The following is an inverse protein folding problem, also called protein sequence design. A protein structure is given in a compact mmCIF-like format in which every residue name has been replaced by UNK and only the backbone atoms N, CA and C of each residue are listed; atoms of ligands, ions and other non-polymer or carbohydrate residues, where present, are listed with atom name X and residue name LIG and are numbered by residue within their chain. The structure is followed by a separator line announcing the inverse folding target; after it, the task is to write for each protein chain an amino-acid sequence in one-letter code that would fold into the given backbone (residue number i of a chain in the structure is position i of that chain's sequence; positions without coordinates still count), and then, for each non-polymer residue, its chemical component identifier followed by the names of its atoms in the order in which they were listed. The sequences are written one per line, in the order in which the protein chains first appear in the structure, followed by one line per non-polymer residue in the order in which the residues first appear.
data_IF_501410979817
#
_entry.id   IF_501410979817
#
_cell.length_a   1.000
_cell.length_b   1.000
_cell.length_c   1.000
_cell.angle_alpha   90.00
_cell.angle_beta   90.00
_cell.angle_gamma   90.00
#
_symmetry.space_group_name_H-M   'P 1'
#
loop_
_entity.id
_entity.type
_entity.pdbx_description
1 polymer ?
#
# COMPACT_ATOMS: atom_id res chain seq x y z
N UNK A 1 -8.95 66.70 44.93
CA UNK A 1 -8.78 67.86 45.83
C UNK A 1 -9.50 67.26 47.15
N UNK A 2 -8.78 67.07 48.18
CA UNK A 2 -9.16 66.47 49.46
C UNK A 2 -7.70 67.14 50.66
N UNK A 3 -8.22 67.49 51.77
CA UNK A 3 -7.70 67.94 52.46
C UNK A 3 -6.98 67.30 53.08
N UNK A 4 -5.12 67.48 52.81
CA UNK A 4 -4.13 66.07 53.67
C UNK A 4 -4.14 66.10 55.33
N UNK A 5 -3.76 65.07 55.80
CA UNK A 5 -3.92 65.06 57.11
C UNK A 5 -2.92 66.16 58.19
N UNK A 6 -2.07 66.26 57.34
CA UNK A 6 -0.91 68.10 57.64
C UNK A 6 -1.83 69.43 57.37
N UNK A 7 -3.02 69.23 56.62
CA UNK A 7 -3.79 70.40 56.41
C UNK A 7 -4.61 70.43 57.77
N UNK A 8 -5.17 69.25 57.80
CA UNK A 8 -6.44 69.13 59.03
C UNK A 8 -5.18 69.40 60.59
N UNK A 9 -4.08 68.85 60.72
CA UNK A 9 -3.42 69.09 62.15
C UNK A 9 -3.49 70.61 62.15
N UNK A 10 -2.77 71.61 61.29
CA UNK A 10 -2.37 72.66 61.01
C UNK A 10 -3.65 73.53 61.12
N UNK A 11 -4.75 73.43 61.18
CA UNK A 11 -5.98 74.27 60.73
C UNK A 11 -6.33 74.61 62.25
N UNK A 12 -6.39 76.09 61.84
CA UNK A 12 -6.89 77.05 62.75
C UNK A 12 -7.95 77.42 62.83
N UNK A 13 -9.04 77.44 63.83
CA UNK A 13 -10.65 78.25 64.12
C UNK A 13 -10.63 79.17 65.19
N UNK A 14 -11.42 80.17 64.23
CA UNK A 14 -11.78 81.27 65.46
C UNK A 14 -12.40 81.18 66.28
N UNK A 15 -12.36 81.86 67.34
CA UNK A 15 -12.83 81.82 68.86
C UNK A 15 -13.90 82.79 68.66
N UNK A 16 -15.66 82.37 69.35
CA UNK A 16 -16.72 83.22 69.35
C UNK A 16 -16.95 82.72 70.90
N UNK A 17 -17.53 83.79 71.20
CA UNK A 17 -18.25 83.89 72.72
C UNK A 17 -19.09 82.98 73.68
N UNK A 18 -19.54 81.80 72.40
CA UNK A 18 -19.79 80.96 72.64
C UNK A 18 -20.15 80.15 71.49
N UNK A 19 -18.70 78.97 71.82
CA UNK A 19 -18.13 77.90 70.54
C UNK A 19 -17.92 76.58 71.07
N UNK A 20 -17.20 75.37 70.54
CA UNK A 20 -16.70 74.32 71.01
C UNK A 20 -15.73 74.79 71.79
N UNK A 21 -15.16 73.59 72.81
CA UNK A 21 -14.11 73.31 73.95
C UNK A 21 -13.02 73.88 72.36
N UNK A 22 -11.80 74.13 72.98
CA UNK A 22 -10.89 74.07 71.78
C UNK A 22 -10.26 72.70 72.09
N UNK A 23 -10.14 72.04 73.43
CA UNK A 23 -9.18 70.96 74.00
C UNK A 23 -9.99 69.55 73.31
N UNK A 24 -11.51 69.53 73.69
CA UNK A 24 -11.70 68.48 72.98
C UNK A 24 -12.21 68.43 71.63
N UNK A 25 -12.06 69.83 70.79
CA UNK A 25 -12.21 69.50 69.85
C UNK A 25 -10.55 69.14 68.83
N UNK A 26 -9.57 69.62 69.67
CA UNK A 26 -8.53 68.73 68.93
C UNK A 26 -8.02 67.51 69.63
N UNK A 27 -8.41 67.16 70.55
CA UNK A 27 -8.64 65.74 70.78
C UNK A 27 -9.08 64.73 69.68
N UNK A 28 -10.58 65.27 69.53
CA UNK A 28 -10.62 64.52 68.05
C UNK A 28 -10.25 64.60 66.71
N UNK A 29 -9.45 65.96 66.61
CA UNK A 29 -9.24 65.94 65.14
C UNK A 29 -7.80 65.21 65.49
N UNK A 30 -7.28 64.78 66.24
CA UNK A 30 -6.02 63.77 66.42
C UNK A 30 -6.39 62.55 66.06
N UNK A 31 -7.64 62.11 66.33
CA UNK A 31 -8.58 60.51 66.14
C UNK A 31 -8.28 60.49 64.36
N UNK A 32 -9.43 61.82 63.81
CA UNK A 32 -9.26 61.87 62.68
C UNK A 32 -8.17 62.09 61.69
N UNK A 33 -6.83 62.61 62.19
CA UNK A 33 -6.02 62.89 61.07
C UNK A 33 -5.52 61.31 61.36
N UNK A 34 -5.20 60.36 61.81
CA UNK A 34 -4.61 59.39 62.60
C UNK A 34 -5.56 58.47 61.17
N UNK A 35 -6.93 58.27 61.31
CA UNK A 35 -7.68 57.42 60.83
C UNK A 35 -7.51 58.04 59.04
N UNK A 36 -7.47 59.13 58.75
CA UNK A 36 -7.83 59.85 57.20
C UNK A 36 -5.78 59.60 57.01
N UNK A 37 -4.97 59.53 57.74
CA UNK A 37 -3.43 59.09 56.99
C UNK A 37 -4.49 57.54 56.65
N UNK A 38 -4.69 56.47 57.40
CA UNK A 38 -4.96 54.97 57.32
C UNK A 38 -5.74 55.23 56.27
N UNK A 39 -6.78 56.05 56.05
CA UNK A 39 -7.48 55.40 54.56
C UNK A 39 -6.81 55.81 53.41
N UNK A 40 -5.96 57.24 53.67
CA UNK A 40 -4.90 57.60 52.25
C UNK A 40 -4.61 56.47 52.16
N UNK A 41 -3.51 55.94 52.82
CA UNK A 41 -2.42 55.01 52.87
C UNK A 41 -3.54 53.69 52.10
N UNK A 42 -4.42 53.09 52.73
CA UNK A 42 -4.92 52.21 51.77
C UNK A 42 -6.09 52.49 50.72
N UNK A 43 -6.46 53.65 50.16
CA UNK A 43 -6.62 54.14 48.82
C UNK A 43 -5.59 53.74 48.19
N UNK A 44 -4.46 54.31 48.48
CA UNK A 44 -3.03 54.52 47.79
C UNK A 44 -2.76 53.11 47.10
N UNK A 45 -2.85 51.91 48.55
CA UNK A 45 -2.75 50.56 48.28
C UNK A 45 -3.46 50.18 47.26
N UNK A 46 -4.68 50.12 47.57
CA UNK A 46 -5.52 49.73 46.56
C UNK A 46 -5.88 50.42 45.11
N UNK A 47 -5.00 51.73 44.84
CA UNK A 47 -4.99 51.87 43.72
C UNK A 47 -4.40 51.55 43.18
N UNK A 48 -3.10 51.36 43.51
CA UNK A 48 -1.80 50.60 42.82
C UNK A 48 -2.11 49.11 43.00
N UNK A 49 -2.69 48.28 43.46
CA UNK A 49 -3.34 47.00 43.50
C UNK A 49 -4.08 46.64 42.07
N UNK A 50 -5.37 47.85 42.02
CA UNK A 50 -5.94 47.77 41.00
C UNK A 50 -4.82 48.49 39.67
N UNK A 51 -3.88 49.17 39.25
CA UNK A 51 -3.34 49.04 38.47
C UNK A 51 -2.48 48.01 37.87
N UNK A 52 -1.92 46.98 38.50
CA UNK A 52 -1.31 46.06 38.59
C UNK A 52 -2.16 45.06 38.20
N UNK A 53 -3.58 44.87 38.48
CA UNK A 53 -4.35 43.53 38.29
C UNK A 53 -4.76 44.20 36.36
N UNK A 54 -5.01 45.71 36.30
CA UNK A 54 -5.32 46.54 35.14
C UNK A 54 -4.30 45.74 33.87
N UNK A 55 -3.19 46.20 34.36
CA UNK A 55 -1.71 45.56 33.37
C UNK A 55 -1.91 44.17 33.25
N UNK A 56 -2.20 43.07 34.25
CA UNK A 56 -2.16 41.52 33.63
C UNK A 56 -3.60 41.89 33.43
N UNK A 57 -4.47 42.05 33.18
CA UNK A 57 -5.93 41.74 32.88
C UNK A 57 -5.47 41.98 30.64
N UNK A 58 -4.60 43.35 30.86
CA UNK A 58 -4.25 43.43 29.35
C UNK A 58 -3.36 42.91 29.32
N UNK A 59 -1.91 42.05 29.36
CA UNK A 59 -1.54 40.92 29.14
C UNK A 59 -2.16 39.82 28.98
N UNK A 60 -3.34 39.48 29.50
CA UNK A 60 -3.90 38.32 29.33
C UNK A 60 -5.05 38.29 28.28
N UNK A 61 -5.30 39.51 28.01
CA UNK A 61 -6.15 39.43 26.70
C UNK A 61 -5.11 40.10 25.66
N UNK A 62 -4.15 40.38 25.67
CA UNK A 62 -3.43 40.17 24.28
C UNK A 62 -3.02 38.87 24.09
N UNK A 63 -2.44 37.65 25.56
CA UNK A 63 -2.22 36.79 25.17
C UNK A 63 -3.20 35.92 24.28
N UNK A 64 -4.48 35.91 25.11
CA UNK A 64 -5.47 35.18 24.76
C UNK A 64 -5.67 35.39 23.16
N UNK A 65 -6.00 36.64 22.25
CA UNK A 65 -6.16 37.39 21.12
C UNK A 65 -4.96 37.00 20.01
N UNK A 66 -3.34 36.77 20.67
CA UNK A 66 -1.91 35.94 20.46
C UNK A 66 -2.84 34.32 20.35
N UNK A 67 -2.94 33.96 21.31
CA UNK A 67 -3.06 32.29 20.75
C UNK A 67 -4.80 32.37 20.11
N UNK A 68 -5.66 32.84 20.23
CA UNK A 68 -7.16 33.02 19.36
C UNK A 68 -6.03 33.21 17.89
N UNK A 69 -5.64 33.96 17.57
CA UNK A 69 -4.82 33.90 16.46
C UNK A 69 -4.06 32.89 15.40
N UNK A 70 -3.18 32.67 16.70
CA UNK A 70 -2.29 31.11 16.36
C UNK A 70 -3.20 29.97 15.76
N UNK A 71 -4.33 29.95 16.32
CA UNK A 71 -5.40 28.78 16.48
C UNK A 71 -5.79 28.60 15.56
N UNK A 72 -6.19 29.76 14.77
CA UNK A 72 -6.62 30.42 13.66
C UNK A 72 -6.00 30.06 12.56
N UNK A 73 -4.75 30.63 12.43
CA UNK A 73 -3.69 30.21 11.46
C UNK A 73 -3.01 28.77 11.48
N UNK A 74 -3.44 27.93 12.44
CA UNK A 74 -3.15 26.66 12.47
C UNK A 74 -4.50 25.91 12.12
N UNK A 75 -5.29 26.23 12.03
CA UNK A 75 -6.73 25.67 11.47
C UNK A 75 -6.61 25.72 10.18
N UNK A 76 -6.38 27.01 9.35
CA UNK A 76 -6.29 27.46 8.26
C UNK A 76 -4.95 26.80 7.77
N UNK A 77 -3.73 26.03 7.96
CA UNK A 77 -3.00 25.90 7.44
C UNK A 77 -3.07 23.77 7.32
N UNK A 78 -4.05 23.45 8.25
CA UNK A 78 -4.26 22.52 8.67
C UNK A 78 -5.54 21.85 7.08
N UNK A 79 -6.18 22.78 6.98
CA UNK A 79 -7.09 22.53 6.37
C UNK A 79 -6.82 23.08 4.54
N UNK A 80 -5.25 23.98 4.77
CA UNK A 80 -4.84 24.04 3.04
C UNK A 80 -4.48 22.84 2.80
N UNK A 81 -3.51 22.30 4.06
CA UNK A 81 -2.94 21.05 3.72
C UNK A 81 -3.72 19.70 3.39
N UNK A 82 -5.28 19.26 4.44
CA UNK A 82 -5.88 18.91 3.88
C UNK A 82 -6.96 19.17 2.29
N UNK A 83 -6.72 20.15 1.71
CA UNK A 83 -7.24 20.58 0.40
C UNK A 83 -6.04 20.19 -0.52
N UNK A 84 -4.45 20.68 -0.39
CA UNK A 84 -3.63 19.67 -1.21
C UNK A 84 -3.20 18.83 -1.05
N UNK A 85 -3.46 17.94 -0.27
CA UNK A 85 -3.72 16.58 -0.05
C UNK A 85 -4.82 15.61 -0.90
N UNK A 86 -6.37 16.20 -0.98
CA UNK A 86 -7.08 15.70 -1.54
C UNK A 86 -6.69 16.01 -2.92
N UNK A 87 -6.39 16.81 -3.29
CA UNK A 87 -5.78 17.52 -4.88
C UNK A 87 -5.23 16.16 -5.51
N UNK A 88 -4.04 16.42 -4.70
CA UNK A 88 -2.75 15.03 -4.84
C UNK A 88 -3.58 13.74 -4.84
N UNK A 89 -4.12 13.35 -4.66
CA UNK A 89 -4.81 12.23 -3.79
C UNK A 89 -5.61 12.17 -5.21
N UNK A 90 -6.46 12.70 -5.82
CA UNK A 90 -7.12 12.95 -6.95
C UNK A 90 -6.41 12.84 -8.13
N UNK A 91 -4.98 13.44 -8.37
CA UNK A 91 -4.56 13.51 -9.29
C UNK A 91 -3.54 12.29 -9.54
N UNK A 92 -3.25 11.81 -8.52
CA UNK A 92 -2.72 10.21 -8.28
C UNK A 92 -3.67 9.31 -8.69
N UNK A 93 -4.82 9.55 -8.45
CA UNK A 93 -5.76 8.40 -8.43
C UNK A 93 -6.17 8.41 -10.34
N UNK A 94 -6.24 9.77 -10.93
CA UNK A 94 -6.15 10.12 -12.33
C UNK A 94 -5.15 9.83 -12.87
N UNK A 95 -3.76 9.71 -12.85
CA UNK A 95 -3.10 9.57 -13.19
C UNK A 95 -2.86 8.10 -13.50
N UNK A 96 -2.88 6.95 -12.20
CA UNK A 96 -3.25 5.54 -11.84
C UNK A 96 -4.14 4.87 -12.74
N UNK A 97 -5.31 5.40 -12.90
CA UNK A 97 -6.69 5.01 -13.78
C UNK A 97 -6.48 4.75 -15.34
N UNK A 98 -5.41 6.34 -15.62
CA UNK A 98 -5.05 6.60 -17.45
C UNK A 98 -4.17 5.78 -17.39
N UNK A 99 -3.02 5.34 -16.59
CA UNK A 99 -2.05 4.42 -16.92
C UNK A 99 -2.70 3.00 -17.12
N UNK A 100 -3.19 2.82 -15.66
CA UNK A 100 -4.20 1.40 -15.70
C UNK A 100 -4.74 1.22 -17.34
N UNK A 101 -5.50 2.16 -17.66
CA UNK A 101 -6.14 1.74 -19.37
C UNK A 101 -5.23 1.72 -19.85
N UNK A 102 -3.73 1.89 -20.40
CA UNK A 102 -3.38 2.38 -21.41
C UNK A 102 -2.54 0.68 -21.17
N UNK A 103 -2.42 0.28 -20.43
CA UNK A 103 -1.50 -0.79 -19.90
C UNK A 103 -3.05 -2.46 -20.50
N UNK A 104 -4.30 -1.96 -19.88
CA UNK A 104 -5.33 -2.79 -20.63
C UNK A 104 -5.36 -2.55 -22.12
N UNK A 105 -5.18 -1.42 -23.02
CA UNK A 105 -5.28 -1.63 -24.13
C UNK A 105 -4.01 -1.98 -24.93
N UNK A 106 -2.59 -1.63 -24.17
CA UNK A 106 -1.42 -2.24 -24.33
C UNK A 106 -1.70 -3.81 -25.15
N UNK A 107 -2.05 -4.14 -23.22
CA UNK A 107 -2.19 -5.61 -23.36
C UNK A 107 -3.41 -6.65 -24.18
N UNK A 108 -4.45 -5.92 -24.54
CA UNK A 108 -5.20 -6.42 -25.20
C UNK A 108 -4.96 -6.00 -27.34
N UNK A 109 -4.25 -5.03 -27.49
CA UNK A 109 -3.57 -5.54 -28.62
C UNK A 109 -2.99 -6.06 -28.60
N UNK A 110 -1.91 -6.68 -27.73
CA UNK A 110 -1.02 -7.97 -27.80
C UNK A 110 -1.47 -8.91 -27.67
N UNK A 111 -2.68 -9.39 -27.17
CA UNK A 111 -3.61 -10.45 -27.22
C UNK A 111 -4.44 -10.38 -28.23
N UNK A 112 -4.99 -9.58 -29.40
CA UNK A 112 -5.65 -9.89 -30.45
C UNK A 112 -4.25 -10.20 -31.92
N UNK A 113 -3.33 -9.57 -31.91
CA UNK A 113 -1.86 -9.78 -32.33
C UNK A 113 -1.22 -11.32 -32.48
N UNK A 114 -1.65 -11.65 -30.84
CA UNK A 114 -0.91 -13.33 -30.89
C UNK A 114 -2.11 -14.26 -31.52
N UNK A 115 -3.76 -13.75 -31.41
CA UNK A 115 -4.45 -14.76 -31.64
C UNK A 115 -4.59 -14.68 -33.21
N UNK A 116 -4.58 -13.91 -33.98
CA UNK A 116 -4.18 -13.58 -35.30
C UNK A 116 -2.87 -14.21 -36.16
N UNK A 117 -1.79 -13.68 -35.17
CA UNK A 117 -0.32 -15.26 -35.24
C UNK A 117 -0.64 -16.45 -35.41
N UNK A 118 -1.88 -16.82 -34.42
CA UNK A 118 -2.24 -17.84 -33.87
C UNK A 118 -2.56 -18.96 -35.06
N UNK A 119 -3.57 -18.17 -35.49
CA UNK A 119 -4.90 -18.14 -36.75
C UNK A 119 -3.82 -18.88 -38.17
N UNK A 120 -3.38 -17.20 -38.50
CA UNK A 120 -2.21 -17.35 -39.50
C UNK A 120 -1.41 -18.71 -39.58
N UNK A 121 -0.23 -19.02 -38.14
CA UNK A 121 0.25 -20.44 -38.03
C UNK A 121 -0.81 -21.89 -38.20
N UNK A 122 -1.55 -21.88 -37.38
CA UNK A 122 -2.71 -22.30 -38.00
C UNK A 122 -2.81 -22.84 -39.60
N UNK A 123 -3.57 -21.89 -40.14
CA UNK A 123 -3.85 -21.75 -41.49
C UNK A 123 -2.74 -22.63 -42.29
N UNK A 124 -1.48 -22.06 -41.93
CA UNK A 124 -0.20 -22.54 -42.43
C UNK A 124 0.00 -24.01 -42.69
N UNK A 125 -0.26 -24.13 -41.03
CA UNK A 125 -0.05 -25.81 -40.77
C UNK A 125 -0.90 -26.57 -41.26
N UNK A 126 -2.28 -26.08 -41.68
CA UNK A 126 -3.21 -27.07 -42.53
C UNK A 126 -2.64 -27.03 -43.78
N UNK A 127 -2.52 -25.86 -44.96
CA UNK A 127 -2.07 -25.84 -46.14
C UNK A 127 -1.04 -26.43 -46.65
N UNK A 128 -0.14 -26.74 -45.34
CA UNK A 128 1.27 -27.67 -45.54
C UNK A 128 1.19 -28.83 -45.18
N UNK A 129 0.09 -29.59 -44.67
CA UNK A 129 0.19 -30.61 -44.36
C UNK A 129 -0.94 -31.31 -45.57
N UNK A 130 -1.71 -30.58 -46.28
CA UNK A 130 -2.54 -30.63 -47.35
C UNK A 130 -1.51 -30.80 -48.76
N UNK A 131 -0.40 -29.71 -48.83
CA UNK A 131 0.73 -29.89 -49.62
C UNK A 131 1.01 -31.37 -49.64
N UNK A 132 1.73 -31.66 -48.30
CA UNK A 132 2.38 -32.85 -48.17
C UNK A 132 1.99 -34.28 -48.71
N UNK A 133 0.25 -34.04 -47.75
CA UNK A 133 -0.32 -35.26 -48.59
C UNK A 133 -0.51 -35.21 -50.02
N UNK A 134 -1.00 -34.46 -50.73
CA UNK A 134 -0.88 -34.48 -52.39
C UNK A 134 0.05 -34.43 -52.90
N UNK A 135 1.52 -33.90 -52.28
CA UNK A 135 2.70 -34.34 -52.79
C UNK A 135 3.09 -36.38 -52.64
N UNK A 136 2.49 -36.74 -51.71
CA UNK A 136 2.73 -38.51 -51.36
C UNK A 136 1.95 -38.84 -52.18
N UNK A 137 0.79 -38.31 -52.34
CA UNK A 137 -0.45 -39.26 -52.87
C UNK A 137 -0.08 -39.12 -54.69
N UNK A 138 0.40 -38.15 -54.95
CA UNK A 138 1.60 -37.67 -56.48
C UNK A 138 2.16 -38.97 -56.56
N UNK A 139 3.74 -38.81 -56.02
CA UNK A 139 4.34 -40.12 -55.65
C UNK A 139 3.81 -41.75 -55.31
N UNK A 140 3.06 -41.87 -54.89
CA UNK A 140 2.13 -43.03 -54.70
C UNK A 140 1.51 -43.25 -55.79
N UNK A 141 0.86 -42.36 -56.23
CA UNK A 141 -0.21 -42.70 -57.63
C UNK A 141 1.23 -43.08 -58.50
N UNK A 142 1.89 -42.23 -58.65
CA UNK A 142 3.31 -43.08 -60.11
C UNK A 142 3.73 -44.03 -59.87
N UNK A 143 3.94 -44.38 -57.96
CA UNK A 143 4.31 -45.88 -58.08
C UNK A 143 2.97 -47.21 -58.42
N UNK A 144 1.94 -46.29 -58.18
CA UNK A 144 1.06 -47.10 -58.40
C UNK A 144 -0.21 -47.00 -59.80
N UNK A 145 0.62 -46.28 -60.73
CA UNK A 145 0.75 -46.71 -62.11
C UNK A 145 0.83 -48.13 -63.33
N UNK A 146 0.27 -48.32 -63.64
CA UNK A 146 0.15 -50.00 -63.95
C UNK A 146 1.22 -50.20 -65.26
N UNK A 147 1.68 -49.24 -65.52
CA UNK A 147 3.26 -48.81 -66.13
C UNK A 147 4.46 -49.75 -65.05
N UNK A 148 4.82 -49.15 -63.78
CA UNK A 148 5.37 -49.96 -63.08
C UNK A 148 4.90 -51.02 -62.72
N UNK A 149 4.08 -51.32 -62.35
CA UNK A 149 3.18 -52.85 -62.81
C UNK A 149 3.92 -54.05 -63.40
N UNK A 150 4.02 -53.33 -64.83
CA UNK A 150 4.05 -53.37 -66.15
C UNK A 150 6.12 -54.11 -66.12
N UNK A 151 6.24 -53.10 -66.00
CA UNK A 151 8.13 -53.11 -66.27
C UNK A 151 8.39 -53.91 -64.75
N UNK A 152 7.49 -54.24 -63.63
CA UNK A 152 8.08 -55.33 -62.93
C UNK A 152 7.60 -56.71 -63.29
N UNK A 153 6.63 -56.94 -64.48
CA UNK A 153 6.04 -58.14 -65.10
C UNK A 153 7.04 -58.39 -66.54
N UNK A 154 7.46 -57.20 -66.87
CA UNK A 154 8.30 -57.52 -68.12
C UNK A 154 9.35 -57.85 -67.55
N UNK A 155 10.28 -57.13 -66.23
CA UNK A 155 11.55 -57.60 -66.11
C UNK A 155 11.48 -59.41 -65.50
N UNK A 156 10.14 -59.67 -65.06
CA UNK A 156 10.00 -61.08 -64.49
C UNK A 156 10.41 -61.85 -65.77
N UNK A 157 9.29 -61.47 -66.77
CA UNK A 157 9.19 -62.83 -67.81
C UNK A 157 10.99 -62.43 -68.82
N UNK A 158 12.06 -61.65 -68.31
CA UNK A 158 12.68 -61.28 -69.13
C UNK A 158 14.24 -61.73 -68.36
N UNK A 159 14.14 -62.25 -66.52
CA UNK A 159 14.40 -62.93 -66.10
C UNK A 159 14.24 -64.54 -65.73
N UNK A 160 12.92 -64.88 -66.34
CA UNK A 160 12.56 -66.60 -66.19
C UNK A 160 13.50 -67.49 -67.22
N UNK A 161 13.64 -66.30 -68.18
CA UNK A 161 14.53 -67.51 -69.96
C UNK A 161 16.25 -67.42 -69.24
N UNK A 162 16.88 -66.34 -68.41
CA UNK A 162 18.33 -67.13 -68.20
C UNK A 162 18.19 -67.84 -66.63
N UNK A 163 16.76 -67.58 -65.94
CA UNK A 163 17.16 -68.32 -64.72
C UNK A 163 17.05 -69.85 -64.95
N UNK A 164 16.06 -70.24 -65.95
CA UNK A 164 15.90 -71.71 -66.49
C UNK A 164 16.79 -71.89 -67.60
N UNK A 165 17.40 -71.76 -68.09
CA UNK A 165 18.63 -71.71 -69.05
C UNK A 165 19.97 -72.34 -68.14
N UNK A 166 20.35 -71.54 -66.53
CA UNK A 166 21.37 -71.24 -65.85
C UNK A 166 20.72 -72.92 -65.02
N UNK A 167 19.79 -73.14 -64.81
CA UNK A 167 19.10 -74.25 -63.93
C UNK A 167 18.83 -75.57 -64.90
N UNK A 168 18.53 -75.54 -66.16
CA UNK A 168 18.82 -76.36 -66.44
C UNK A 168 20.63 -76.82 -66.80
N UNK A 169 21.28 -75.70 -67.30
CA UNK A 169 22.76 -76.14 -67.19
C UNK A 169 23.26 -76.96 -65.53
N UNK A 170 23.06 -76.05 -64.74
CA UNK A 170 23.18 -76.44 -63.61
C UNK A 170 23.13 -77.87 -63.10
N UNK A 171 21.61 -78.49 -63.42
CA UNK A 171 20.77 -79.72 -63.25
C UNK A 171 21.76 -80.44 -64.08
N UNK A 172 22.20 -80.27 -65.38
CA UNK A 172 23.45 -81.26 -65.96
C UNK A 172 24.48 -81.31 -65.24
N UNK A 173 24.97 -80.37 -64.45
CA UNK A 173 26.02 -80.72 -64.02
C UNK A 173 26.17 -81.26 -62.37
N UNK A 174 24.85 -81.31 -61.60
CA UNK A 174 24.73 -81.67 -60.68
C UNK A 174 24.40 -82.93 -60.24
N UNK A 175 24.56 -84.09 -60.89
CA UNK A 175 24.79 -85.72 -60.70
C UNK A 175 25.34 -86.26 -59.91
N UNK A 176 26.23 -85.57 -59.30
CA UNK A 176 27.56 -86.21 -58.07
C UNK A 176 27.89 -85.02 -56.83
N UNK A 177 27.16 -85.78 -55.80
CA UNK A 177 27.24 -85.48 -54.54
C UNK A 177 26.20 -84.22 -53.70
N UNK A 178 25.79 -85.20 -53.15
CA UNK A 178 24.85 -84.69 -51.97
C UNK A 178 25.57 -84.96 -50.69
N UNK A 179 25.63 -83.33 -49.86
CA UNK A 179 25.77 -83.46 -49.20
C UNK A 179 24.57 -82.38 -48.15
N UNK A 180 23.76 -83.20 -47.48
CA UNK A 180 23.14 -82.45 -46.49
C UNK A 180 23.69 -81.53 -45.61
N UNK A 181 23.31 -80.27 -45.44
CA UNK A 181 23.34 -79.99 -43.87
C UNK A 181 22.00 -78.95 -43.41
N UNK A 182 22.24 -79.19 -42.00
CA UNK A 182 20.57 -78.43 -41.64
C UNK A 182 20.40 -77.13 -41.19
N UNK A 183 18.94 -76.46 -41.58
CA UNK A 183 18.46 -75.41 -41.22
C UNK A 183 18.78 -74.96 -39.39
N UNK A 184 19.56 -73.78 -39.38
CA UNK A 184 19.07 -72.81 -37.98
C UNK A 184 18.11 -71.88 -38.37
N UNK A 185 17.25 -71.97 -37.91
CA UNK A 185 16.27 -70.49 -37.66
C UNK A 185 16.60 -69.59 -37.13
N UNK A 186 16.81 -68.32 -37.58
CA UNK A 186 17.56 -66.86 -36.93
C UNK A 186 16.57 -66.60 -35.61
N UNK A 187 17.19 -65.81 -34.33
CA UNK A 187 16.19 -66.12 -33.40
C UNK A 187 15.38 -64.69 -33.38
N UNK A 188 14.46 -64.15 -33.03
CA UNK A 188 13.79 -62.94 -32.77
C UNK A 188 14.80 -62.43 -31.66
N UNK A 189 15.25 -61.00 -31.58
CA UNK A 189 15.91 -60.23 -30.72
C UNK A 189 14.80 -59.86 -30.49
N UNK A 190 13.99 -59.33 -28.94
CA UNK A 190 13.36 -58.76 -28.32
C UNK A 190 14.06 -57.77 -28.31
N UNK A 191 14.02 -56.45 -28.63
CA UNK A 191 14.58 -55.29 -27.92
C UNK A 191 13.41 -54.75 -26.57
N UNK A 192 14.38 -54.37 -25.69
CA UNK A 192 14.31 -53.74 -24.29
C UNK A 192 13.04 -52.91 -24.26
N UNK A 193 12.30 -53.16 -23.37
CA UNK A 193 11.34 -52.23 -23.12
C UNK A 193 11.86 -52.04 -21.35
N UNK A 194 12.42 -50.37 -21.41
CA UNK A 194 12.08 -50.00 -20.15
C UNK A 194 11.78 -48.32 -20.31
N UNK A 195 10.45 -48.27 -19.40
CA UNK A 195 10.00 -47.15 -19.18
C UNK A 195 9.77 -47.27 -18.11
N UNK A 196 10.15 -47.30 -16.88
CA UNK A 196 10.09 -46.02 -15.97
C UNK A 196 8.73 -45.68 -15.71
N UNK A 197 8.42 -45.95 -14.15
CA UNK A 197 7.21 -45.50 -13.48
C UNK A 197 7.57 -43.66 -12.99
N UNK A 198 6.84 -43.09 -12.57
CA UNK A 198 6.71 -42.17 -12.86
C UNK A 198 6.69 -41.51 -10.84
N UNK A 199 7.96 -41.72 -10.45
CA UNK A 199 8.00 -40.92 -9.04
C UNK A 199 7.77 -39.37 -8.61
N UNK A 200 6.81 -39.50 -7.88
CA UNK A 200 5.99 -37.88 -7.59
C UNK A 200 6.76 -37.31 -6.48
N UNK A 201 8.21 -36.91 -7.03
CA UNK A 201 9.08 -35.82 -6.02
C UNK A 201 9.73 -34.98 -7.12
N UNK A 202 8.78 -33.79 -7.49
CA UNK A 202 9.36 -32.63 -7.89
C UNK A 202 8.18 -31.34 -7.44
N UNK A 203 7.87 -31.07 -6.29
CA UNK A 203 6.56 -30.59 -5.86
C UNK A 203 6.84 -29.47 -4.49
N UNK A 204 8.38 -29.75 -3.90
CA UNK A 204 8.70 -29.10 -2.44
C UNK A 204 9.70 -28.10 -3.26
N UNK A 205 10.90 -28.06 -3.71
CA UNK A 205 12.05 -27.49 -4.21
C UNK A 205 11.99 -26.08 -4.87
N UNK A 206 10.68 -25.73 -5.31
CA UNK A 206 10.86 -24.49 -5.83
C UNK A 206 10.03 -23.20 -5.16
N UNK A 207 9.45 -24.06 -4.02
CA UNK A 207 8.68 -22.64 -2.77
C UNK A 207 9.93 -21.94 -1.56
N UNK A 208 11.14 -22.81 -2.01
CA UNK A 208 12.30 -22.75 -1.07
C UNK A 208 12.84 -21.51 -1.56
N UNK A 209 12.83 -21.00 -3.16
CA UNK A 209 13.75 -20.32 -3.73
C UNK A 209 12.65 -18.99 -4.27
N UNK A 210 11.50 -18.74 -3.96
CA UNK A 210 10.72 -17.90 -3.82
C UNK A 210 11.22 -16.65 -2.40
N UNK A 211 11.68 -17.07 -1.28
CA UNK A 211 11.14 -16.50 -0.28
C UNK A 211 12.99 -16.05 0.10
N UNK A 212 13.97 -16.11 -0.49
CA UNK A 212 15.34 -15.62 -1.09
C UNK A 212 15.74 -14.41 -1.92
N UNK A 213 14.06 -13.73 -2.31
CA UNK A 213 15.10 -13.07 -2.94
C UNK A 213 14.60 -11.67 -2.12
N UNK A 214 15.63 -11.38 -1.67
CA UNK A 214 15.34 -9.68 -1.27
C UNK A 214 15.10 -8.37 -2.12
N UNK A 215 14.37 -7.85 -2.19
CA UNK A 215 13.79 -6.87 -3.40
C UNK A 215 14.46 -6.00 -2.90
N UNK A 216 15.83 -5.19 -3.37
CA UNK A 216 16.33 -3.93 -3.20
C UNK A 216 15.65 -3.31 -4.33
N UNK A 217 15.09 -2.20 -3.77
CA UNK A 217 14.41 -0.89 -4.41
C UNK A 217 15.42 0.16 -4.24
N UNK A 218 16.31 -0.17 -5.62
CA UNK A 218 17.12 0.98 -5.69
C UNK A 218 16.66 1.91 -6.92
N UNK A 219 16.08 3.47 -5.93
CA UNK A 219 16.01 4.45 -7.30
C UNK A 219 17.35 5.18 -7.69
N UNK A 220 16.98 5.69 -8.66
CA UNK A 220 18.30 6.08 -9.36
C UNK A 220 19.39 6.91 -8.45
N UNK A 221 19.10 7.12 -7.27
CA UNK A 221 19.76 9.01 -6.73
C UNK A 221 20.28 8.66 -5.35
N UNK A 222 20.95 7.08 -5.15
CA UNK A 222 22.46 7.00 -4.48
C UNK A 222 21.87 8.02 -3.11
N UNK A 223 20.74 7.19 -2.03
CA UNK A 223 20.46 8.16 -0.76
C UNK A 223 19.88 6.69 0.34
N UNK A 224 20.43 5.99 0.84
CA UNK A 224 20.27 4.79 1.97
C UNK A 224 18.91 5.77 2.71
N UNK A 225 17.91 5.10 2.72
CA UNK A 225 16.54 5.52 3.60
C UNK A 225 16.51 4.12 4.59
N UNK A 226 16.53 4.80 5.85
CA UNK A 226 16.60 4.26 7.09
C UNK A 226 15.02 3.19 7.43
N UNK A 227 14.93 2.37 6.93
CA UNK A 227 14.04 1.28 7.25
C UNK A 227 14.33 1.19 8.85
N UNK A 228 13.48 2.14 9.77
CA UNK A 228 13.23 1.93 11.50
C UNK A 228 11.93 0.91 10.90
N UNK A 229 12.11 0.18 11.69
CA UNK A 229 10.86 -1.29 12.39
C UNK A 229 10.67 -0.41 13.68
N UNK A 230 9.43 0.97 13.51
CA UNK A 230 8.23 0.50 14.34
C UNK A 230 7.21 0.14 13.69
N UNK A 231 7.25 -1.34 14.08
CA UNK A 231 6.59 -2.03 14.37
C UNK A 231 5.43 -1.72 15.12
N UNK A 232 4.75 -0.82 14.86
CA UNK A 232 2.72 -0.35 15.58
C UNK A 232 2.13 -2.03 15.61
N UNK A 233 2.40 -2.62 16.82
CA UNK A 233 1.68 -3.68 17.84
C UNK A 233 0.21 -3.21 17.55
N UNK A 234 -0.43 -4.06 16.54
CA UNK A 234 -1.62 -3.60 16.22
C UNK A 234 -2.94 -4.05 17.28
N UNK A 235 -3.25 -3.46 18.34
CA UNK A 235 -4.42 -3.62 19.31
C UNK A 235 -5.43 -4.50 19.10
N UNK A 236 -5.53 -5.76 19.45
CA UNK A 236 -6.87 -6.38 19.17
C UNK A 236 -7.93 -5.65 18.65
N UNK A 237 -8.44 -5.72 17.69
CA UNK A 237 -10.21 -5.38 17.22
C UNK A 237 -11.39 -6.09 18.33
N UNK A 238 -11.85 -5.03 19.55
CA UNK A 238 -12.76 -5.67 20.02
C UNK A 238 -14.05 -6.41 19.88
N UNK A 239 -14.39 -7.29 19.31
CA UNK A 239 -15.54 -7.76 18.38
C UNK A 239 -16.80 -7.38 19.15
N UNK A 240 -17.27 -6.16 19.81
CA UNK A 240 -18.19 -6.01 20.26
C UNK A 240 -18.71 -4.39 20.08
N UNK A 241 -18.95 -4.26 18.99
CA UNK A 241 -19.61 -2.55 18.44
C UNK A 241 -21.38 -3.34 18.48
N UNK A 242 -22.02 -2.98 19.59
CA UNK A 242 -23.43 -2.84 19.15
C UNK A 242 -23.63 -1.56 18.75
N UNK A 243 -23.92 -1.10 17.62
CA UNK A 243 -24.26 0.23 17.17
C UNK A 243 -25.78 0.61 18.13
N UNK A 244 -25.93 1.53 18.54
CA UNK A 244 -27.75 1.70 18.96
C UNK A 244 -28.10 2.71 17.79
N UNK A 245 -29.25 2.00 18.02
CA UNK A 245 -30.09 2.24 16.92
C UNK A 245 -30.68 3.96 17.17
N UNK A 246 -31.38 4.62 16.73
CA UNK A 246 -32.11 5.73 17.46
C UNK A 246 -33.69 5.13 17.54
N UNK A 247 -34.30 5.76 19.05
CA UNK A 247 -35.55 5.46 18.81
C UNK A 247 -35.98 5.21 20.23
N UNK A 248 -36.62 6.26 21.31
CA UNK A 248 -37.75 6.40 22.09
C UNK A 248 -37.44 6.58 23.36
N UNK A 249 -37.42 7.90 23.99
CA UNK A 249 -38.03 7.79 25.64
C UNK A 249 -37.27 6.95 26.36
N UNK A 250 -36.52 7.62 27.69
CA UNK A 250 -36.59 7.40 28.90
C UNK A 250 -35.89 8.94 29.78
N UNK A 251 -36.60 9.66 30.80
CA UNK A 251 -35.94 10.33 31.74
C UNK A 251 -35.64 9.96 32.44
N UNK A 252 -34.15 10.31 32.86
CA UNK A 252 -33.68 10.58 34.37
C UNK A 252 -32.36 11.05 34.33
N UNK A 253 -32.10 12.30 35.37
CA UNK A 253 -31.25 13.34 35.70
C UNK A 253 -29.91 12.93 34.91
N UNK A 254 -29.30 14.39 34.54
CA UNK A 254 -27.71 14.53 34.20
C UNK A 254 -27.17 14.83 35.70
N UNK A 255 -26.20 14.53 36.51
CA UNK A 255 -25.42 14.52 37.42
C UNK A 255 -23.94 16.10 36.39
N UNK A 256 -24.66 16.80 36.93
CA UNK A 256 -22.71 17.96 36.50
C UNK A 256 -21.90 17.76 37.67
N UNK A 257 -20.33 17.19 36.41
CA UNK A 257 -19.61 17.07 37.19
C UNK A 257 -18.70 18.32 36.51
N UNK A 258 -18.59 19.49 37.71
CA UNK A 258 -18.02 20.60 37.60
C UNK A 258 -17.09 20.15 38.49
N UNK A 259 -15.85 19.81 38.46
CA UNK A 259 -14.43 20.03 39.32
C UNK A 259 -13.78 18.63 40.13
N UNK A 260 -13.00 18.12 39.19
CA UNK A 260 -11.71 17.46 39.11
C UNK A 260 -10.97 17.94 39.22
N UNK A 261 -10.35 18.43 40.36
CA UNK A 261 -8.82 19.07 40.23
C UNK A 261 -7.67 17.86 40.12
N UNK A 262 -6.78 18.28 38.88
CA UNK A 262 -5.51 17.50 38.51
C UNK A 262 -4.56 17.93 39.77
N UNK A 263 -4.19 16.81 40.48
CA UNK A 263 -2.78 17.03 40.63
C UNK A 263 -1.55 16.82 39.61
N UNK A 264 -0.76 17.64 39.55
CA UNK A 264 0.40 17.17 38.53
C UNK A 264 1.46 17.14 39.58
N UNK A 265 2.18 16.23 39.80
CA UNK A 265 3.43 15.77 41.01
C UNK A 265 4.53 16.37 39.83
N UNK A 266 5.00 16.83 39.93
CA UNK A 266 6.78 17.14 39.51
C UNK A 266 7.37 15.82 39.80
N UNK A 267 8.79 15.69 38.94
CA UNK A 267 9.60 14.84 39.33
C UNK A 267 10.74 14.65 40.13
N UNK A 268 10.84 14.56 41.02
CA UNK A 268 12.18 14.82 42.12
C UNK A 268 13.40 14.79 41.81
N UNK A 269 14.49 15.54 41.51
CA UNK A 269 15.45 15.39 41.35
C UNK A 269 16.26 14.36 42.38
#
# INVERSE_FOLDING_TARGET
MSLTPSEILHKEFNTKFRGYDSDEVNDFLDIIVVEFEKLTKSNNEMTTKIADMEDKLNYFKQLQDSLNNSIMVAQEAAERLKQNARKEAELILYEADREAERILEDANNRSKTIVSETEHLHQYSLNFRNRLKNMVEAQLSLLNKEDNQELFKEAQGEIETPINHLRDELSAQSEDLSVQTELEPIQEVEAAQAVVEPTDELKEDKRSQLDQMDFEIADEDGKDIPVQDDFFEADPVDEHHNYPVAGEDSEQPVESVLGRTIRIDLPKE
#
